data_IF_658692842129
#
_entry.id   IF_658692842129
#
_cell.length_a   1.000
_cell.length_b   1.000
_cell.length_c   1.000
_cell.angle_alpha   90.00
_cell.angle_beta   90.00
_cell.angle_gamma   90.00
#
_symmetry.space_group_name_H-M   'P 1'
#
loop_
_entity.id
_entity.type
_entity.pdbx_description
1 polymer ?
#
# COMPACT_ATOMS: atom_id res chain seq x y z
N UNK A 1 6.48 7.52 7.99
CA UNK A 1 6.44 6.47 7.30
C UNK A 1 7.47 5.42 6.95
N UNK A 2 8.06 5.71 6.18
CA UNK A 2 9.36 4.54 5.68
C UNK A 2 10.85 4.52 7.20
N UNK A 3 10.38 5.48 8.24
CA UNK A 3 11.29 5.00 9.22
C UNK A 3 10.37 4.43 10.38
N UNK A 4 9.39 4.27 10.07
CA UNK A 4 8.44 4.14 11.13
C UNK A 4 8.74 2.54 10.90
N UNK A 5 8.37 2.39 9.44
CA UNK A 5 8.25 0.63 8.57
C UNK A 5 9.98 -0.04 9.07
N UNK A 6 10.92 1.26 8.71
CA UNK A 6 12.23 1.01 9.19
C UNK A 6 12.51 -0.01 10.35
N UNK A 7 11.87 0.59 11.40
CA UNK A 7 11.58 0.47 12.95
C UNK A 7 11.06 -0.58 12.93
N UNK A 8 10.12 -1.10 12.45
CA UNK A 8 9.06 -1.79 13.00
C UNK A 8 7.92 -1.59 13.73
N UNK A 9 7.88 -0.23 13.48
CA UNK A 9 6.49 0.06 14.28
C UNK A 9 5.14 -0.11 13.46
N UNK A 10 5.02 -0.24 11.96
CA UNK A 10 4.37 -0.93 11.53
C UNK A 10 4.88 -1.78 10.20
N UNK A 11 3.88 -2.76 9.84
CA UNK A 11 4.10 -3.87 8.45
C UNK A 11 3.38 -3.31 7.26
N UNK A 12 4.78 -3.23 6.82
CA UNK A 12 3.77 -3.21 5.29
C UNK A 12 3.54 -4.56 4.18
N UNK A 13 2.08 -4.58 3.98
CA UNK A 13 1.78 -5.35 3.53
C UNK A 13 1.38 -5.22 2.09
N UNK A 14 1.55 -5.83 0.87
CA UNK A 14 1.24 -6.16 -0.52
C UNK A 14 1.35 -7.00 -1.40
N UNK A 15 0.70 -7.09 -2.29
CA UNK A 15 0.74 -8.21 -3.58
C UNK A 15 1.76 -8.06 -4.52
N UNK A 16 1.96 -9.00 -5.31
CA UNK A 16 2.66 -8.81 -6.82
C UNK A 16 2.27 -8.29 -7.34
N UNK A 17 1.11 -7.49 -7.87
CA UNK A 17 0.71 -6.58 -8.68
C UNK A 17 1.18 -5.37 -7.83
N UNK A 18 0.98 -4.97 -6.78
CA UNK A 18 0.98 -3.89 -6.40
C UNK A 18 3.12 -3.38 -6.37
N UNK A 19 3.95 -4.93 -6.01
CA UNK A 19 5.13 -4.65 -6.46
C UNK A 19 5.79 -4.26 -7.45
N UNK A 20 5.36 -4.65 -8.74
CA UNK A 20 5.15 -4.52 -9.87
C UNK A 20 4.63 -2.87 -10.32
N UNK A 21 3.81 -1.99 -9.82
CA UNK A 21 3.71 -1.20 -9.80
C UNK A 21 4.78 -0.31 -8.98
N UNK A 22 4.85 -0.43 -7.74
CA UNK A 22 6.25 0.41 -7.59
C UNK A 22 7.51 0.44 -8.17
N UNK A 23 7.55 -0.92 -8.77
CA UNK A 23 8.87 -1.34 -9.85
C UNK A 23 8.76 -0.22 -11.37
N UNK A 24 7.38 0.08 -11.26
CA UNK A 24 7.78 0.47 -12.74
C UNK A 24 6.99 2.03 -12.39
N UNK A 25 6.85 2.02 -11.28
CA UNK A 25 6.54 3.87 -11.02
C UNK A 25 7.89 4.67 -10.28
N UNK A 26 8.95 3.54 -9.98
CA UNK A 26 10.15 3.61 -9.28
C UNK A 26 10.82 4.11 -10.62
N UNK A 27 11.11 3.33 -11.52
CA UNK A 27 11.79 3.44 -13.14
C UNK A 27 11.80 4.75 -13.82
N UNK A 28 10.13 4.85 -13.68
CA UNK A 28 9.37 6.20 -14.20
C UNK A 28 10.32 7.42 -13.59
N UNK A 29 10.17 7.68 -11.98
CA UNK A 29 10.87 8.46 -11.24
C UNK A 29 12.23 8.29 -11.51
N UNK A 30 12.79 7.38 -11.39
CA UNK A 30 14.34 7.52 -11.73
C UNK A 30 14.97 8.06 -13.16
N UNK A 31 14.33 7.76 -14.12
CA UNK A 31 14.18 8.14 -15.17
C UNK A 31 14.16 10.09 -15.13
N UNK A 32 13.17 10.51 -14.24
CA UNK A 32 13.02 12.08 -14.32
C UNK A 32 13.74 12.42 -13.40
N UNK A 33 14.08 11.85 -12.43
CA UNK A 33 14.98 12.29 -11.33
C UNK A 33 16.24 11.34 -11.48
N UNK A 34 17.43 11.86 -11.91
CA UNK A 34 18.36 11.08 -11.90
C UNK A 34 19.51 10.96 -10.68
N UNK A 35 19.07 11.79 -9.81
CA UNK A 35 19.48 11.80 -8.10
C UNK A 35 19.05 10.99 -7.09
N UNK A 36 18.23 9.86 -7.51
CA UNK A 36 17.30 9.29 -7.02
C UNK A 36 17.76 7.94 -6.70
N UNK A 37 18.47 7.37 -5.67
CA UNK A 37 18.54 6.16 -5.96
C UNK A 37 17.49 5.23 -5.00
N UNK A 38 16.81 4.16 -6.03
CA UNK A 38 15.88 3.26 -5.11
C UNK A 38 16.26 2.26 -4.57
N UNK A 39 17.25 1.78 -4.86
CA UNK A 39 18.29 0.79 -4.07
C UNK A 39 17.99 0.67 -2.58
N UNK A 40 18.19 1.51 -1.66
CA UNK A 40 17.77 1.65 -0.17
C UNK A 40 16.17 1.11 0.04
N UNK A 41 15.24 1.83 -0.81
CA UNK A 41 13.89 1.40 -1.01
C UNK A 41 13.50 -0.20 -1.44
N UNK A 42 14.14 -0.34 -2.07
CA UNK A 42 14.07 -1.99 -2.98
C UNK A 42 14.60 -3.04 -1.62
N UNK A 43 15.97 -2.95 -1.09
CA UNK A 43 16.25 -3.40 0.16
C UNK A 43 15.55 -3.59 1.10
N UNK A 44 14.83 -2.54 1.95
CA UNK A 44 13.79 -2.58 2.76
C UNK A 44 12.57 -3.17 2.29
N UNK A 45 11.73 -3.15 1.24
CA UNK A 45 10.87 -3.72 0.58
C UNK A 45 11.44 -5.25 0.92
N UNK A 46 12.38 -5.84 0.12
CA UNK A 46 12.61 -7.66 0.06
C UNK A 46 13.05 -7.83 1.50
N UNK A 47 13.42 -7.33 2.53
CA UNK A 47 13.75 -7.78 3.93
C UNK A 47 12.41 -7.67 4.55
N UNK A 48 11.58 -7.14 4.45
CA UNK A 48 10.44 -6.70 5.79
C UNK A 48 9.00 -6.17 4.70
N UNK A 49 8.86 -6.05 3.92
CA UNK A 49 7.29 -6.36 2.82
C UNK A 49 6.34 -7.31 3.22
N UNK A 50 5.66 -7.95 4.07
CA UNK A 50 4.80 -8.76 3.72
C UNK A 50 3.49 -9.07 2.16
N UNK A 51 4.56 -10.36 1.83
CA UNK A 51 4.04 -10.49 0.10
C UNK A 51 2.58 -11.02 0.26
N UNK A 52 1.32 -11.18 -0.31
CA UNK A 52 0.23 -12.09 -0.60
C UNK A 52 -0.06 -12.35 -1.44
N UNK A 53 -0.94 -13.34 -1.54
CA UNK A 53 -1.44 -13.39 -3.61
C UNK A 53 -2.81 -13.45 -3.10
N UNK A 54 -2.99 -12.13 -4.01
CA UNK A 54 -4.37 -11.46 -4.07
C UNK A 54 -4.93 -11.39 -5.24
N UNK A 55 -5.82 -12.58 -5.36
CA UNK A 55 -6.84 -13.13 -6.90
C UNK A 55 -7.95 -12.25 -6.66
N UNK A 56 -8.35 -11.80 -7.94
CA UNK A 56 -9.50 -10.84 -8.40
C UNK A 56 -10.78 -11.44 -7.39
N UNK A 57 -11.41 -10.31 -7.03
CA UNK A 57 -12.90 -10.53 -6.18
C UNK A 57 -13.47 -11.00 -7.46
N UNK A 58 -14.86 -11.97 -6.87
CA UNK A 58 -15.63 -12.44 -7.59
C UNK A 58 -16.91 -11.18 -8.43
N UNK A 59 -16.69 -10.13 -7.79
CA UNK A 59 -17.63 -9.12 -7.97
C UNK A 59 -16.47 -7.93 -7.11
N UNK A 60 -16.22 -6.47 -8.60
CA UNK A 60 -15.73 -5.59 -7.97
C UNK A 60 -16.46 -4.97 -7.30
N UNK A 61 -15.47 -4.15 -6.35
CA UNK A 61 -16.36 -3.00 -5.67
C UNK A 61 -16.16 -1.73 -5.80
N UNK A 62 -15.28 -1.26 -6.58
CA UNK A 62 -15.48 -0.78 -7.39
C UNK A 62 -15.84 -0.84 -8.97
N UNK A 63 -15.67 0.57 -9.46
CA UNK A 63 -16.26 0.37 -10.69
C UNK A 63 -15.36 0.03 -12.15
N UNK A 64 -13.79 -0.26 -11.52
CA UNK A 64 -12.67 -0.67 -12.01
C UNK A 64 -11.53 -1.15 -11.51
N UNK A 65 -11.58 -2.58 -12.13
CA UNK A 65 -10.73 -3.44 -11.61
C UNK A 65 -9.73 -2.71 -11.07
N UNK A 66 -8.85 -1.89 -11.22
CA UNK A 66 -7.16 -1.26 -11.25
C UNK A 66 -7.99 -0.83 -9.73
N UNK A 67 -8.78 0.13 -9.13
CA UNK A 67 -9.10 0.17 -7.96
C UNK A 67 -9.13 -0.41 -6.87
N UNK A 68 -9.84 -2.08 -7.01
CA UNK A 68 -9.83 -2.49 -6.48
C UNK A 68 -8.46 -3.43 -5.56
N UNK A 69 -7.35 -3.31 -6.04
CA UNK A 69 -5.86 -3.70 -6.48
C UNK A 69 -5.68 -3.79 -4.64
N UNK A 70 -5.74 -2.78 -4.00
CA UNK A 70 -5.39 -2.66 -2.87
C UNK A 70 -6.60 -3.10 -1.57
N UNK A 71 -7.65 -3.26 -1.78
CA UNK A 71 -8.75 -4.02 -1.23
C UNK A 71 -8.54 -5.45 -1.44
N UNK A 72 -8.33 -6.03 -2.37
CA UNK A 72 -7.95 -7.38 -2.46
C UNK A 72 -6.61 -7.49 -1.85
N UNK A 73 -5.92 -6.94 -2.00
CA UNK A 73 -4.37 -7.29 -1.07
C UNK A 73 -4.58 -7.53 0.63
N UNK A 74 -5.46 -6.60 0.88
CA UNK A 74 -5.62 -6.06 2.36
C UNK A 74 -6.52 -7.37 2.73
N UNK A 75 -7.61 -7.86 2.27
CA UNK A 75 -8.59 -8.93 2.40
C UNK A 75 -7.77 -10.28 2.43
N UNK A 76 -6.97 -10.66 1.42
CA UNK A 76 -6.52 -11.37 0.99
C UNK A 76 -4.72 -11.76 2.60
N UNK A 77 -4.13 -10.47 2.78
CA UNK A 77 -3.56 -10.74 4.01
C UNK A 77 -3.82 -10.36 5.45
N UNK A 78 -5.35 -10.08 5.01
CA UNK A 78 -6.33 -9.88 6.80
C UNK A 78 -5.42 -8.64 6.86
N UNK A 79 -5.22 -7.19 6.50
CA UNK A 79 -4.77 -5.89 6.83
C UNK A 79 -6.28 -4.80 6.94
N UNK A 80 -6.56 -4.76 8.25
CA UNK A 80 -7.51 -3.84 8.94
C UNK A 80 -7.70 -2.62 8.57
N UNK A 81 -6.66 -1.67 8.04
CA UNK A 81 -6.09 -0.57 7.44
C UNK A 81 -5.66 -0.45 5.93
N UNK A 82 -6.32 0.11 4.86
CA UNK A 82 -5.31 0.79 3.65
C UNK A 82 -5.09 2.19 3.73
N UNK A 83 -3.74 2.60 3.99
CA UNK A 83 -3.22 3.54 3.67
C UNK A 83 -2.91 4.76 2.37
N UNK A 84 -4.36 4.99 1.68
CA UNK A 84 -4.26 5.74 0.12
C UNK A 84 -4.59 6.86 -0.06
N UNK A 85 -3.64 8.19 -0.94
CA UNK A 85 -4.40 8.80 -1.74
C UNK A 85 -5.33 8.80 -2.56
N UNK A 86 -5.69 7.68 -2.74
CA UNK A 86 -6.75 7.71 -4.03
C UNK A 86 -8.18 7.39 -3.43
N UNK A 87 -8.98 8.87 -3.88
CA UNK A 87 -10.65 9.14 -4.29
C UNK A 87 -11.35 8.10 -4.38
N UNK A 88 -11.79 7.33 -5.29
CA UNK A 88 -12.16 5.96 -5.34
C UNK A 88 -12.23 5.24 -4.50
N UNK A 89 -10.72 4.52 -3.95
CA UNK A 89 -11.14 3.82 -2.62
C UNK A 89 -11.26 4.30 -1.76
N UNK A 90 -11.29 5.62 -0.74
CA UNK A 90 -11.52 6.58 -0.11
C UNK A 90 -13.23 6.18 0.44
N UNK A 91 -13.40 6.16 -0.88
CA UNK A 91 -15.18 6.22 -0.69
C UNK A 91 -16.06 4.75 -0.13
N UNK A 92 -15.14 3.80 -0.40
CA UNK A 92 -15.11 2.45 -0.13
C UNK A 92 -14.91 2.47 1.48
N UNK A 93 -13.89 2.80 2.05
CA UNK A 93 -13.92 2.53 3.38
C UNK A 93 -14.85 2.07 4.71
N UNK A 94 -14.39 1.19 5.41
CA UNK A 94 -15.23 -0.19 6.28
C UNK A 94 -15.63 -0.88 5.19
N UNK A 95 -15.45 -1.48 3.95
CA UNK A 95 -15.48 -2.62 3.20
C UNK A 95 -15.16 -3.78 4.16
N UNK A 96 -15.82 -5.02 4.45
CA UNK A 96 -15.72 -5.60 4.97
C UNK A 96 -14.89 -5.40 6.43
N UNK A 97 -14.83 -4.64 7.01
CA UNK A 97 -14.25 -4.30 8.12
C UNK A 97 -12.81 -3.58 7.77
N UNK A 98 -12.38 -3.15 6.80
CA UNK A 98 -10.86 -2.62 6.16
C UNK A 98 -11.35 -1.08 6.69
N UNK A 99 -10.42 -0.09 7.02
CA UNK A 99 -10.49 0.81 7.33
C UNK A 99 -9.95 1.22 6.15
N UNK A 100 -10.59 2.27 5.23
CA UNK A 100 -9.52 3.16 4.15
C UNK A 100 -9.21 4.80 5.07
N UNK A 101 -8.27 5.09 4.98
CA UNK A 101 -7.67 6.48 5.10
C UNK A 101 -6.31 6.73 4.16
N UNK A 102 -6.43 8.31 4.82
CA UNK A 102 -5.40 9.30 3.84
C UNK A 102 -4.34 9.17 4.96
N UNK A 103 -3.15 9.28 4.29
CA UNK A 103 -1.45 9.51 4.81
C UNK A 103 -1.60 10.64 5.52
N UNK A 104 -2.15 11.67 5.75
CA UNK A 104 -2.67 12.37 6.81
C UNK A 104 -2.33 11.83 8.35
N UNK A 105 -4.27 11.22 8.38
CA UNK A 105 -4.86 10.43 8.79
C UNK A 105 -4.02 9.58 9.64
N UNK A 106 -3.36 8.84 8.79
CA UNK A 106 -2.93 7.69 8.82
C UNK A 106 -1.37 7.82 9.95
N UNK A 107 -0.74 8.88 9.32
CA UNK A 107 0.41 9.64 10.75
C UNK A 107 -0.45 10.01 11.62
N UNK A 108 -1.35 11.25 11.65
CA UNK A 108 -1.90 11.73 13.23
C UNK A 108 -2.74 10.61 14.23
N UNK A 109 -3.38 9.46 13.38
CA UNK A 109 -3.84 8.62 14.10
C UNK A 109 -3.25 7.56 14.81
N UNK A 110 -2.04 6.75 14.38
CA UNK A 110 -1.80 5.38 13.81
C UNK A 110 -0.50 5.46 14.75
N UNK A 111 0.29 6.26 13.75
CA UNK A 111 1.93 6.19 14.07
C UNK A 111 2.43 7.10 15.41
N UNK A 112 1.41 8.31 14.90
CA UNK A 112 1.86 9.12 16.65
C UNK A 112 1.16 9.12 17.92
N UNK A 113 0.66 7.93 18.03
CA UNK A 113 0.20 7.47 19.09
C UNK A 113 0.79 7.66 20.40
N UNK A 114 0.39 8.63 21.28
CA UNK A 114 1.27 8.77 22.90
C UNK A 114 1.16 7.75 23.67
#
# INVERSE_FOLDING_TARGET
MLKAWRDRQLDLLCSPENLDEYRRVGEELARKFSAVDLTPFWELLIAQAMVVEAPPLANLVCDDPDDDKLLVCALAGGAPLICTGDNVLLTVSGYRGIEIVTQRIFVDQYLFKP
#
